data_IF_058421894036
#
_entry.id   IF_058421894036
#
_cell.length_a   1.000
_cell.length_b   1.000
_cell.length_c   1.000
_cell.angle_alpha   90.00
_cell.angle_beta   90.00
_cell.angle_gamma   90.00
#
_symmetry.space_group_name_H-M   'P 1'
#
loop_
_entity.id
_entity.type
_entity.pdbx_description
1 polymer ?
#
# COMPACT_ATOMS: atom_id res chain seq x y z
N UNK A 1 -18.35 18.74 -5.51
CA UNK A 1 -17.72 18.86 -4.35
C UNK A 1 -16.65 19.34 -4.70
N UNK A 2 -16.25 20.14 -4.02
CA UNK A 2 -14.45 20.58 -4.05
C UNK A 2 -13.76 19.57 -3.56
N UNK A 3 -12.50 18.92 -4.11
CA UNK A 3 -11.37 18.25 -3.79
C UNK A 3 -10.65 19.32 -3.55
N UNK A 4 -9.78 18.17 -2.26
CA UNK A 4 -8.32 19.10 -1.55
C UNK A 4 -7.57 19.54 -2.73
N UNK A 5 -7.34 19.02 -4.09
CA UNK A 5 -6.66 19.61 -5.25
C UNK A 5 -7.11 21.06 -5.59
N UNK A 6 -8.47 21.83 -5.13
CA UNK A 6 -8.78 23.18 -5.33
C UNK A 6 -8.30 23.94 -3.74
N UNK A 7 -8.04 23.16 -2.95
CA UNK A 7 -7.58 24.29 -1.93
C UNK A 7 -6.42 24.40 -1.42
N UNK A 8 -6.13 25.91 -1.58
CA UNK A 8 -4.85 26.62 -1.47
C UNK A 8 -5.07 25.98 0.66
N UNK A 9 -3.98 24.66 1.09
CA UNK A 9 -3.75 24.99 2.10
C UNK A 9 -2.79 25.06 2.99
N UNK A 10 -2.23 26.12 1.54
CA UNK A 10 -0.55 26.34 1.99
C UNK A 10 -0.59 27.56 3.22
N UNK A 11 -1.91 28.20 3.43
CA UNK A 11 -1.94 29.37 4.89
C UNK A 11 -1.89 28.13 5.66
N UNK A 12 -1.97 27.17 6.19
CA UNK A 12 -1.56 26.51 7.80
C UNK A 12 0.08 26.30 8.03
N UNK A 13 1.31 26.44 6.67
CA UNK A 13 2.24 26.41 6.90
C UNK A 13 2.55 27.80 8.27
N UNK A 14 3.29 27.31 9.36
CA UNK A 14 3.50 27.89 10.77
C UNK A 14 2.07 27.98 12.08
N UNK A 15 1.37 27.02 11.09
CA UNK A 15 0.45 26.99 12.27
C UNK A 15 0.44 25.77 13.29
N UNK A 16 -0.49 26.19 14.61
CA UNK A 16 -0.10 24.99 15.51
C UNK A 16 -1.01 24.25 15.44
N UNK A 17 -0.74 22.91 15.29
CA UNK A 17 -1.66 21.15 15.09
C UNK A 17 -1.31 20.56 16.44
N UNK A 18 -2.15 20.48 17.50
CA UNK A 18 -1.76 19.55 18.70
C UNK A 18 -0.26 20.31 19.36
N UNK A 19 0.69 19.71 19.50
CA UNK A 19 1.43 20.05 19.92
C UNK A 19 2.63 20.33 18.85
N UNK A 20 2.42 20.24 17.73
CA UNK A 20 3.31 20.88 16.44
C UNK A 20 3.04 21.91 15.91
N UNK A 21 4.25 22.47 15.43
CA UNK A 21 4.12 23.16 14.43
C UNK A 21 4.63 23.16 12.52
N UNK A 22 3.45 23.82 11.78
CA UNK A 22 3.30 22.59 10.51
C UNK A 22 4.63 23.71 9.68
N UNK A 23 5.62 23.04 9.32
CA UNK A 23 6.85 23.44 8.70
C UNK A 23 6.26 23.65 7.04
N UNK A 24 5.97 22.64 6.65
CA UNK A 24 6.15 22.34 5.25
C UNK A 24 4.89 21.36 4.59
N UNK A 25 4.19 21.61 3.51
CA UNK A 25 3.30 20.77 2.82
C UNK A 25 4.08 19.74 1.62
N UNK A 26 4.13 18.53 2.37
CA UNK A 26 4.19 17.15 1.65
C UNK A 26 3.73 16.88 0.35
N UNK A 27 2.42 16.73 0.64
CA UNK A 27 1.54 16.04 -0.61
C UNK A 27 0.15 16.17 -0.37
N UNK A 28 -0.88 15.99 -1.18
CA UNK A 28 -2.16 15.86 -0.67
C UNK A 28 -2.53 15.02 -1.29
N UNK A 29 -3.48 13.93 -0.92
CA UNK A 29 -4.70 13.31 -1.64
C UNK A 29 -5.76 13.24 -1.66
N UNK A 30 -6.95 12.57 -2.14
CA UNK A 30 -8.43 13.11 -2.83
C UNK A 30 -8.96 14.18 -1.55
N UNK A 31 -8.60 14.02 -0.61
CA UNK A 31 -9.33 14.21 0.99
C UNK A 31 -8.51 15.17 1.94
N UNK A 32 -7.19 14.87 2.12
CA UNK A 32 -6.10 14.65 2.94
C UNK A 32 -5.16 15.59 2.31
N UNK A 33 -4.37 16.05 3.37
CA UNK A 33 -3.35 17.19 3.24
C UNK A 33 -1.98 16.29 3.86
N UNK A 34 -0.78 16.19 3.41
CA UNK A 34 0.25 15.81 4.59
C UNK A 34 0.90 16.94 4.49
N UNK A 35 1.80 16.98 5.82
CA UNK A 35 2.60 18.50 6.39
C UNK A 35 3.59 17.93 7.34
N UNK A 36 4.86 18.16 6.87
CA UNK A 36 6.15 17.84 7.99
C UNK A 36 5.72 19.01 9.37
N UNK A 37 5.37 18.64 10.30
CA UNK A 37 5.58 19.38 11.46
C UNK A 37 6.65 19.28 12.09
N UNK A 38 7.30 20.85 13.69
CA UNK A 38 8.19 20.31 14.14
C UNK A 38 7.23 19.87 15.82
N UNK A 39 7.64 19.32 15.94
CA UNK A 39 6.98 18.53 17.67
C UNK A 39 7.82 19.57 18.70
N UNK A 40 7.19 20.68 19.53
CA UNK A 40 8.00 21.19 20.53
C UNK A 40 8.35 20.44 21.69
N UNK A 41 7.38 19.52 22.26
CA UNK A 41 7.77 19.30 22.95
C UNK A 41 8.71 17.89 23.56
N UNK A 42 9.81 17.00 21.93
CA UNK A 42 10.37 16.12 22.07
C UNK A 42 11.33 16.53 21.20
N UNK A 43 11.03 17.54 20.45
CA UNK A 43 12.47 18.87 19.48
C UNK A 43 12.59 17.64 18.40
N UNK A 44 11.90 17.16 17.61
CA UNK A 44 11.61 16.18 16.23
C UNK A 44 10.67 16.88 15.45
N UNK A 45 11.05 16.22 13.91
CA UNK A 45 9.97 16.61 12.83
C UNK A 45 9.30 15.10 13.29
N UNK A 46 8.02 15.50 12.66
CA UNK A 46 7.10 14.61 12.52
C UNK A 46 6.33 14.99 11.15
N UNK A 47 5.51 13.75 10.65
CA UNK A 47 4.61 14.17 9.90
C UNK A 47 3.00 14.15 10.04
N UNK A 48 2.13 15.12 9.88
CA UNK A 48 0.74 15.56 9.99
C UNK A 48 -0.37 15.17 9.01
N UNK A 49 -1.45 14.44 8.95
CA UNK A 49 -1.87 14.48 8.12
C UNK A 49 -3.06 15.08 8.65
N UNK A 50 -4.15 15.92 7.69
CA UNK A 50 -4.91 16.71 7.87
C UNK A 50 -6.16 16.56 6.87
N UNK A 51 -7.52 16.82 7.29
CA UNK A 51 -8.48 16.49 7.07
C UNK A 51 -9.45 17.85 6.94
N UNK A 52 -9.50 18.82 6.48
CA UNK A 52 -9.90 20.15 6.21
C UNK A 52 -12.11 19.35 6.92
N UNK A 53 -12.26 20.05 7.67
CA UNK A 53 -13.90 20.12 8.36
C UNK A 53 -14.66 20.26 7.23
N UNK A 54 -14.80 21.60 6.08
CA UNK A 54 -15.41 22.10 5.70
C UNK A 54 -15.56 20.71 3.64
N UNK A 55 -14.55 19.85 3.75
CA UNK A 55 -14.61 18.43 3.39
C UNK A 55 -15.55 17.54 3.79
N UNK A 56 -15.81 18.02 5.42
CA UNK A 56 -16.33 16.78 6.12
C UNK A 56 -17.73 16.27 5.51
N UNK A 57 -18.03 15.14 5.34
CA UNK A 57 -19.19 14.41 5.94
C UNK A 57 -19.04 13.53 7.18
N UNK A 58 -20.16 13.32 7.76
CA UNK A 58 -20.07 12.14 8.61
C UNK A 58 -18.98 11.02 8.03
N UNK A 59 -19.52 10.30 7.09
CA UNK A 59 -18.82 9.58 6.71
C UNK A 59 -17.37 9.72 6.76
N UNK A 60 -16.41 10.84 5.87
CA UNK A 60 -15.44 11.16 5.52
C UNK A 60 -14.64 10.71 6.98
N UNK A 61 -15.34 11.69 8.08
CA UNK A 61 -14.85 11.86 9.50
C UNK A 61 -14.61 10.65 10.11
N UNK A 62 -15.93 9.50 9.89
CA UNK A 62 -15.42 8.34 11.21
C UNK A 62 -14.60 7.71 9.79
N UNK A 63 -14.11 7.50 8.85
CA UNK A 63 -12.87 6.99 8.41
C UNK A 63 -11.97 7.63 8.51
N UNK A 64 -11.23 9.22 8.51
CA UNK A 64 -10.58 9.43 9.03
C UNK A 64 -9.93 9.16 10.64
N UNK A 65 -10.91 9.30 11.48
CA UNK A 65 -10.58 8.72 12.44
C UNK A 65 -10.76 7.13 12.53
N UNK A 66 -11.20 6.30 11.79
CA UNK A 66 -11.04 4.97 12.11
C UNK A 66 -10.22 4.42 11.45
N UNK A 67 -9.02 5.21 10.03
CA UNK A 67 -7.62 5.38 9.59
C UNK A 67 -6.96 5.47 10.84
N UNK A 68 -6.70 6.77 11.71
CA UNK A 68 -6.05 6.92 13.10
C UNK A 68 -6.22 5.51 13.93
N UNK A 69 -7.20 5.17 13.91
CA UNK A 69 -7.51 4.72 15.44
C UNK A 69 -6.82 3.09 15.32
N UNK A 70 -7.45 2.70 13.91
CA UNK A 70 -6.18 1.23 13.75
C UNK A 70 -4.89 1.15 13.62
N UNK A 71 -4.25 2.61 13.22
CA UNK A 71 -2.86 2.87 13.20
C UNK A 71 -2.01 2.99 14.05
N UNK A 72 -3.34 3.32 15.28
CA UNK A 72 -2.45 3.53 16.74
C UNK A 72 -2.49 2.41 17.30
N UNK A 73 -2.99 1.44 17.11
CA UNK A 73 -3.22 0.17 17.92
C UNK A 73 -2.04 -0.71 17.25
N UNK A 74 -1.41 -0.69 16.16
CA UNK A 74 -1.02 -1.64 15.67
C UNK A 74 0.96 -0.93 15.90
N UNK A 75 1.90 -1.44 16.90
CA UNK A 75 3.32 -1.51 16.99
C UNK A 75 3.59 -3.25 16.38
N UNK A 76 4.76 -2.28 15.03
CA UNK A 76 5.62 -2.82 13.98
C UNK A 76 6.70 -1.98 13.35
N UNK A 77 7.74 -2.71 13.19
CA UNK A 77 9.18 -2.13 12.99
C UNK A 77 8.60 -2.04 11.17
N UNK A 78 7.61 -2.87 10.31
CA UNK A 78 7.33 -2.10 9.26
C UNK A 78 5.50 -1.67 8.78
N UNK A 79 5.13 -1.20 10.08
CA UNK A 79 4.26 -0.18 9.79
C UNK A 79 4.35 1.37 10.24
N UNK A 80 3.86 2.57 9.55
CA UNK A 80 4.04 3.47 10.39
C UNK A 80 3.50 3.99 11.61
N UNK A 81 3.81 4.40 12.69
CA UNK A 81 3.68 4.56 14.09
C UNK A 81 2.80 5.75 13.83
N UNK A 82 1.42 5.74 14.16
CA UNK A 82 0.68 6.78 14.87
C UNK A 82 1.27 7.41 16.51
N UNK A 83 1.09 8.51 16.61
CA UNK A 83 1.63 9.54 17.48
C UNK A 83 0.43 10.05 18.57
N UNK A 84 -0.69 10.67 17.57
CA UNK A 84 -1.70 11.56 18.21
C UNK A 84 -2.63 11.89 17.44
N UNK A 85 -3.81 11.81 17.77
CA UNK A 85 -5.55 11.82 16.89
C UNK A 85 -6.30 13.07 17.38
N UNK A 86 -6.23 14.39 16.80
CA UNK A 86 -6.97 15.53 17.49
C UNK A 86 -7.54 16.05 16.36
N UNK A 87 -8.06 17.30 16.47
CA UNK A 87 -9.31 18.12 15.97
C UNK A 87 -9.07 19.63 16.10
N UNK A 88 -9.46 20.34 15.65
CA UNK A 88 -8.74 22.19 15.44
C UNK A 88 -10.19 22.10 15.58
N UNK A 89 -11.12 23.18 15.42
CA UNK A 89 -11.87 24.55 14.71
C UNK A 89 -12.27 23.82 13.19
N UNK A 90 -10.98 24.05 12.37
CA UNK A 90 -10.94 24.07 11.14
C UNK A 90 -10.73 21.97 10.75
N UNK A 91 -10.03 21.55 10.96
CA UNK A 91 -9.74 20.08 10.47
C UNK A 91 -9.67 19.53 11.38
N UNK A 92 -9.76 17.81 11.17
CA UNK A 92 -9.54 16.73 11.68
C UNK A 92 -7.59 16.58 11.74
N UNK A 93 -6.96 15.88 12.31
CA UNK A 93 -5.86 15.82 11.98
C UNK A 93 -5.48 14.26 12.84
N UNK A 94 -4.19 13.93 12.36
CA UNK A 94 -3.35 12.83 13.22
C UNK A 94 -1.90 12.95 12.68
N UNK A 95 -0.94 12.48 13.92
CA UNK A 95 0.93 12.86 13.87
C UNK A 95 1.33 11.54 13.64
N UNK A 96 1.88 11.15 12.58
CA UNK A 96 2.98 9.88 12.96
C UNK A 96 4.17 10.26 12.57
N UNK A 97 5.39 9.05 12.57
CA UNK A 97 6.69 8.84 11.98
C UNK A 97 6.71 9.91 10.81
N UNK A 98 7.42 10.82 10.92
CA UNK A 98 8.19 11.76 9.23
C UNK A 98 9.66 10.47 8.84
N UNK A 99 8.89 9.63 7.58
CA UNK A 99 9.71 8.89 6.94
C UNK A 99 10.92 9.74 6.00
N UNK A 100 12.09 9.71 6.22
CA UNK A 100 13.12 10.01 5.26
C UNK A 100 13.24 9.34 4.08
N UNK A 101 12.35 9.10 2.74
CA UNK A 101 12.15 7.90 2.40
C UNK A 101 11.45 8.43 0.79
N UNK A 102 11.13 7.19 0.24
CA UNK A 102 10.41 7.59 -1.34
C UNK A 102 9.46 6.68 -1.37
N UNK A 103 7.68 6.12 -1.76
CA UNK A 103 6.70 5.27 -2.00
C UNK A 103 7.43 4.08 -3.13
N UNK A 104 7.07 3.00 -2.94
CA UNK A 104 7.59 2.07 -3.54
C UNK A 104 7.30 1.99 -4.97
N UNK A 105 6.17 3.12 -5.53
CA UNK A 105 6.37 3.40 -6.75
C UNK A 105 6.82 4.41 -7.37
N UNK A 106 7.46 5.01 -7.10
CA UNK A 106 9.05 6.22 -6.88
C UNK A 106 10.17 5.02 -7.65
N UNK A 107 10.21 3.88 -7.00
CA UNK A 107 11.54 2.79 -7.17
C UNK A 107 11.13 1.96 -8.64
N UNK A 108 9.75 1.70 -8.59
CA UNK A 108 9.20 0.84 -9.77
C UNK A 108 9.12 1.53 -11.32
N UNK A 109 9.03 3.04 -10.80
CA UNK A 109 9.03 4.08 -12.12
C UNK A 109 10.44 4.54 -12.62
N UNK A 110 11.49 4.42 -11.57
CA UNK A 110 12.88 4.49 -11.46
C UNK A 110 13.49 3.32 -12.57
N UNK A 111 13.36 1.69 -11.74
CA UNK A 111 13.61 0.76 -12.72
C UNK A 111 13.16 0.54 -13.97
N UNK A 112 11.72 1.52 -14.33
CA UNK A 112 11.53 0.94 -15.51
C UNK A 112 12.25 2.26 -16.78
N UNK A 113 12.26 3.36 -16.16
CA UNK A 113 13.60 3.84 -17.01
C UNK A 113 14.46 4.35 -17.38
N UNK A 114 15.48 2.30 -17.08
CA UNK A 114 16.69 2.28 -17.21
C UNK A 114 16.69 2.33 -18.43
N UNK A 115 17.76 2.80 -19.19
CA UNK A 115 18.08 2.72 -20.67
C UNK A 115 18.49 1.09 -21.14
N UNK A 116 19.10 0.24 -19.77
CA UNK A 116 19.41 -0.91 -20.04
C UNK A 116 17.97 -2.18 -20.05
N UNK A 117 17.62 -2.82 -20.99
CA UNK A 117 16.23 -3.56 -20.61
C UNK A 117 15.98 -4.51 -19.76
N UNK A 118 17.25 -5.03 -18.90
CA UNK A 118 17.45 -6.18 -18.07
C UNK A 118 17.93 -5.23 -17.23
N UNK A 119 17.50 -3.52 -16.98
CA UNK A 119 17.67 -3.33 -15.79
C UNK A 119 16.64 -2.52 -15.18
N UNK A 120 15.35 -3.25 -16.37
CA UNK A 120 13.97 -2.49 -16.58
C UNK A 120 13.29 -3.13 -15.48
N UNK A 121 13.76 -3.96 -14.32
CA UNK A 121 13.17 -4.85 -13.19
C UNK A 121 13.63 -4.28 -12.23
N UNK A 122 13.23 -4.78 -10.80
CA UNK A 122 13.93 -4.44 -9.91
C UNK A 122 14.66 -6.15 -9.04
N UNK A 123 15.44 -5.98 -8.64
CA UNK A 123 16.00 -7.17 -8.46
C UNK A 123 15.37 -8.25 -7.57
N UNK A 124 15.21 -9.57 -8.02
CA UNK A 124 14.29 -10.43 -7.37
C UNK A 124 14.51 -10.33 -5.52
N UNK A 125 16.16 -10.56 -5.41
CA UNK A 125 16.44 -10.82 -3.81
C UNK A 125 16.01 -9.21 -3.44
N UNK A 126 15.90 -8.46 -3.58
CA UNK A 126 15.32 -7.17 -3.40
C UNK A 126 13.71 -7.33 -2.89
N UNK A 127 13.11 -7.64 -4.16
CA UNK A 127 12.04 -7.41 -4.28
C UNK A 127 11.03 -8.76 -3.42
N UNK A 128 11.64 -9.86 -2.94
CA UNK A 128 11.35 -11.09 -1.95
C UNK A 128 11.73 -10.48 -0.89
N UNK A 129 12.90 -9.72 -0.23
CA UNK A 129 13.30 -9.47 0.87
C UNK A 129 12.02 -8.23 1.19
N UNK A 130 11.94 -7.52 0.50
CA UNK A 130 10.65 -6.66 0.81
C UNK A 130 9.79 -7.00 0.94
N UNK A 131 8.88 -7.75 0.00
CA UNK A 131 7.90 -8.60 0.70
C UNK A 131 7.78 -9.35 1.46
N UNK A 132 8.58 -10.17 2.03
CA UNK A 132 8.92 -10.87 3.15
C UNK A 132 8.52 -9.76 4.33
N UNK A 133 8.98 -8.75 4.39
CA UNK A 133 8.68 -7.51 5.20
C UNK A 133 7.61 -7.17 5.54
N UNK A 134 6.84 -6.64 4.42
CA UNK A 134 5.16 -6.41 4.45
C UNK A 134 4.43 -7.41 4.45
N UNK A 135 4.53 -8.41 4.18
CA UNK A 135 3.57 -9.58 4.84
C UNK A 135 4.19 -9.86 5.88
N UNK A 136 4.91 -9.60 6.61
CA UNK A 136 5.13 -10.10 8.03
C UNK A 136 4.26 -8.85 8.65
N UNK A 137 4.14 -7.85 8.02
CA UNK A 137 3.74 -6.74 8.97
C UNK A 137 1.72 -6.67 8.54
N UNK A 138 1.58 -7.39 7.36
CA UNK A 138 0.34 -7.59 6.69
C UNK A 138 -0.52 -8.46 8.31
N UNK A 139 0.40 -9.57 8.74
CA UNK A 139 -0.21 -10.56 8.71
C UNK A 139 -0.31 -10.31 10.94
N UNK A 140 0.34 -9.13 11.03
CA UNK A 140 0.17 -8.97 12.37
C UNK A 140 -0.68 -7.95 12.63
N UNK A 141 -0.82 -7.15 11.39
CA UNK A 141 -2.71 -6.65 11.66
C UNK A 141 -3.15 -7.27 11.17
N UNK A 142 -3.25 -8.54 10.81
CA UNK A 142 -4.69 -9.40 10.36
C UNK A 142 -4.87 -10.19 11.75
N UNK A 143 -3.52 -10.45 12.52
CA UNK A 143 -4.15 -11.14 13.94
C UNK A 143 -4.52 -10.29 15.18
N UNK A 144 -4.46 -9.20 14.48
CA UNK A 144 -4.81 -7.94 15.70
C UNK A 144 -6.75 -7.64 14.71
N UNK A 145 -7.35 -8.31 14.09
CA UNK A 145 -8.22 -7.92 13.56
C UNK A 145 -8.20 -7.06 12.65
N UNK A 146 -7.52 -6.16 11.91
CA UNK A 146 -7.41 -5.25 11.03
C UNK A 146 -7.06 -5.51 9.60
N UNK A 147 -7.92 -5.08 8.69
CA UNK A 147 -7.25 -5.48 7.23
C UNK A 147 -7.42 -4.14 6.55
N UNK A 148 -5.88 -3.99 6.12
CA UNK A 148 -5.79 -2.63 5.14
C UNK A 148 -6.25 -2.30 4.16
N UNK A 149 -6.55 -3.24 2.74
CA UNK A 149 -7.69 -2.94 1.99
C UNK A 149 -7.20 -2.25 0.73
N UNK A 150 -6.16 -1.44 1.08
CA UNK A 150 -5.77 -0.55 -0.33
C UNK A 150 -3.76 -0.65 -0.39
N UNK A 151 -3.84 -1.89 -0.15
CA UNK A 151 -2.15 -2.12 -0.62
C UNK A 151 -2.01 -1.93 -2.10
N UNK A 152 -1.23 -1.03 -2.37
CA UNK A 152 -0.66 -0.59 -3.36
C UNK A 152 1.07 0.02 -2.79
N UNK A 153 1.84 0.18 -4.27
CA UNK A 153 3.04 0.65 -4.23
C UNK A 153 3.52 2.55 -3.40
N UNK A 154 2.02 3.01 -3.47
CA UNK A 154 2.06 4.35 -3.28
C UNK A 154 2.04 4.65 -1.87
N UNK A 155 1.47 3.72 -0.71
CA UNK A 155 1.21 3.17 0.17
C UNK A 155 1.86 2.53 1.03
N UNK A 156 3.36 2.26 0.44
CA UNK A 156 4.19 1.66 1.13
C UNK A 156 5.79 2.82 1.07
N UNK A 157 6.41 3.21 1.99
CA UNK A 157 7.14 3.64 1.79
C UNK A 157 8.68 3.15 2.23
N UNK A 158 9.60 3.66 1.62
CA UNK A 158 10.95 2.76 1.88
C UNK A 158 12.28 3.91 2.24
N UNK A 159 12.56 3.58 3.39
CA UNK A 159 13.57 4.24 4.04
C UNK A 159 14.75 4.51 2.99
N UNK A 160 15.33 5.69 3.46
CA UNK A 160 16.95 5.77 2.46
C UNK A 160 17.45 5.19 3.41
N UNK A 161 17.73 5.52 4.36
CA UNK A 161 18.95 4.82 5.02
C UNK A 161 19.17 3.70 5.51
N UNK A 162 18.17 2.64 5.90
CA UNK A 162 18.27 0.98 5.72
C UNK A 162 17.72 0.33 4.78
N UNK A 163 16.43 0.53 4.20
CA UNK A 163 15.76 0.15 2.68
C UNK A 163 14.68 -0.31 3.58
N UNK A 164 14.53 0.22 4.72
CA UNK A 164 13.21 -0.66 5.52
C UNK A 164 11.89 0.23 4.90
N UNK A 165 11.07 -1.15 4.14
CA UNK A 165 9.75 -0.57 4.12
C UNK A 165 8.66 -0.32 5.55
N UNK A 166 7.59 0.72 5.39
CA UNK A 166 6.92 0.86 6.35
C UNK A 166 5.46 1.17 5.66
N UNK A 167 4.42 0.57 5.66
CA UNK A 167 3.28 0.22 5.43
C UNK A 167 2.04 1.71 5.98
N UNK A 168 1.97 2.46 4.94
CA UNK A 168 1.31 3.73 5.58
C UNK A 168 -0.57 3.29 5.26
N UNK A 169 -0.84 4.29 5.65
CA UNK A 169 -2.66 4.32 5.30
C UNK A 169 -3.70 3.49 5.34
N UNK A 170 -3.56 2.67 6.82
CA UNK A 170 -4.00 1.92 7.27
C UNK A 170 -5.81 2.23 7.65
N UNK A 171 -6.71 1.65 7.35
CA UNK A 171 -8.29 1.81 7.60
C UNK A 171 -8.92 2.69 6.30
N UNK A 172 -8.53 3.14 5.13
CA UNK A 172 -9.13 3.92 4.81
C UNK A 172 -10.32 3.06 3.46
N UNK A 173 -10.25 2.03 3.57
CA UNK A 173 -11.41 0.82 2.49
C UNK A 173 -12.53 0.13 3.74
N UNK A 174 -12.69 0.73 4.63
CA UNK A 174 -13.71 -0.63 5.21
C UNK A 174 -15.39 0.91 4.97
N UNK A 175 -15.09 1.90 4.29
CA UNK A 175 -16.11 2.65 3.61
C UNK A 175 -17.00 2.24 3.14
N UNK A 176 -16.37 1.44 2.50
CA UNK A 176 -17.43 0.74 0.90
C UNK A 176 -18.93 -0.07 1.63
N UNK A 177 -19.40 0.10 3.05
CA UNK A 177 -21.00 -0.35 3.10
C UNK A 177 -21.84 0.20 2.50
N UNK A 178 -22.12 1.81 1.84
CA UNK A 178 -22.78 2.69 1.94
C UNK A 178 -23.55 3.45 1.37
N UNK A 179 -22.48 3.14 0.01
CA UNK A 179 -22.46 3.76 -1.17
C UNK A 179 -23.09 2.51 -2.23
N UNK A 180 -23.32 3.33 -3.99
CA UNK A 180 -23.78 2.53 -5.33
C UNK A 180 -21.99 1.39 -5.52
N UNK A 181 -22.61 0.67 -6.14
CA UNK A 181 -21.53 0.07 -6.64
C UNK A 181 -20.68 1.13 -7.38
N UNK A 182 -20.53 1.91 -8.03
CA UNK A 182 -19.92 2.77 -8.64
C UNK A 182 -18.73 4.22 -7.95
N UNK A 183 -19.71 4.33 -6.85
CA UNK A 183 -18.74 5.52 -5.92
C UNK A 183 -17.85 4.30 -5.40
N UNK A 184 -17.90 3.33 -4.92
CA UNK A 184 -17.00 2.27 -4.26
C UNK A 184 -15.76 2.15 -5.17
N UNK A 185 -15.64 2.19 -6.74
CA UNK A 185 -14.98 1.60 -7.25
C UNK A 185 -14.20 2.68 -7.96
N UNK A 186 -14.45 4.27 -7.53
CA UNK A 186 -13.60 5.25 -8.03
C UNK A 186 -12.64 5.81 -7.11
N UNK A 187 -12.56 5.33 -5.85
CA UNK A 187 -11.98 5.97 -4.44
C UNK A 187 -10.79 5.06 -4.31
N UNK A 188 -10.40 3.84 -5.05
CA UNK A 188 -9.00 3.43 -5.21
C UNK A 188 -8.43 2.81 -6.46
N UNK A 189 -7.44 2.67 -6.55
CA UNK A 189 -6.33 1.92 -8.12
C UNK A 189 -6.79 1.47 -7.98
N UNK A 190 -7.68 1.04 -9.42
CA UNK A 190 -8.33 -0.51 -9.94
C UNK A 190 -7.20 -1.46 -10.11
N UNK A 191 -6.27 -1.20 -10.43
CA UNK A 191 -5.22 -2.37 -10.83
C UNK A 191 -4.91 -3.29 -9.55
N UNK A 192 -4.99 -3.08 -7.98
CA UNK A 192 -4.46 -3.65 -7.20
C UNK A 192 -5.82 -3.93 -6.71
N UNK A 193 -6.73 -4.20 -7.15
CA UNK A 193 -8.26 -4.28 -6.11
C UNK A 193 -8.57 -6.08 -6.18
N UNK A 194 -8.31 -6.38 -4.96
CA UNK A 194 -9.21 -7.77 -4.82
C UNK A 194 -10.19 -7.97 -5.47
N UNK A 195 -10.45 -9.68 -5.94
CA UNK A 195 -12.01 -10.01 -6.80
C UNK A 195 -13.40 -9.45 -5.70
N UNK A 196 -13.07 -10.40 -4.85
CA UNK A 196 -13.98 -10.26 -3.94
C UNK A 196 -14.49 -8.49 -3.17
N UNK A 197 -13.21 -7.75 -3.19
CA UNK A 197 -13.94 -6.44 -2.95
C UNK A 197 -14.40 -5.67 -3.89
N UNK A 198 -14.21 -6.05 -5.09
CA UNK A 198 -15.38 -5.60 -6.50
C UNK A 198 -16.96 -6.14 -6.20
N UNK A 199 -16.99 -8.11 -5.63
CA UNK A 199 -18.42 -8.29 -5.74
C UNK A 199 -18.94 -7.73 -4.24
N UNK A 200 -18.47 -7.03 -3.64
CA UNK A 200 -18.65 -6.42 -2.25
C UNK A 200 -19.26 -8.10 -1.53
N UNK A 201 -18.22 -8.90 -1.48
CA UNK A 201 -18.25 -9.84 -0.48
C UNK A 201 -17.51 -9.68 0.82
N UNK A 202 -17.34 -10.30 1.57
CA UNK A 202 -16.84 -10.86 2.95
C UNK A 202 -14.94 -10.30 2.23
N UNK A 203 -14.29 -9.61 2.86
CA UNK A 203 -12.76 -9.33 2.59
C UNK A 203 -12.27 -9.56 4.00
N UNK A 204 -11.28 -10.55 4.08
CA UNK A 204 -10.49 -10.91 5.00
C UNK A 204 -8.90 -10.06 4.31
N UNK A 205 -8.07 -10.92 5.42
CA UNK A 205 -6.55 -10.26 5.08
C UNK A 205 -6.05 -11.17 3.88
N UNK A 206 -6.94 -12.33 3.25
CA UNK A 206 -5.92 -12.71 1.58
C UNK A 206 -6.61 -11.84 0.59
N UNK A 207 -7.43 -10.38 1.38
CA UNK A 207 -7.66 -9.41 0.05
C UNK A 207 -6.41 -8.64 -0.02
N UNK A 208 -5.77 -8.13 1.30
CA UNK A 208 -4.43 -7.40 1.61
C UNK A 208 -3.06 -8.37 0.71
N UNK A 209 -3.22 -9.49 0.73
CA UNK A 209 -2.04 -10.84 0.12
C UNK A 209 -2.47 -10.73 -0.78
N UNK A 210 -3.49 -10.71 -1.70
CA UNK A 210 -3.92 -10.64 -3.68
C UNK A 210 -3.05 -9.44 -3.76
N UNK A 211 -3.28 -7.83 -3.03
CA UNK A 211 -3.68 -6.69 -3.71
C UNK A 211 -1.33 -6.80 -3.49
N UNK A 212 -0.68 -7.65 -2.65
CA UNK A 212 0.35 -7.47 -2.40
C UNK A 212 1.25 -8.20 -3.45
N UNK A 213 0.40 -9.20 -3.99
CA UNK A 213 0.54 -10.24 -4.45
C UNK A 213 0.88 -9.61 -6.05
N UNK A 214 -0.02 -8.67 -6.62
CA UNK A 214 -0.06 -7.37 -7.84
C UNK A 214 1.10 -6.75 -7.52
N UNK A 215 1.24 -6.06 -5.99
CA UNK A 215 2.26 -4.95 -6.28
C UNK A 215 3.69 -5.97 -6.27
N UNK A 216 3.94 -7.15 -5.82
CA UNK A 216 5.05 -8.21 -6.29
C UNK A 216 5.26 -8.14 -7.87
N UNK A 217 4.27 -8.21 -8.52
CA UNK A 217 3.99 -8.94 -9.81
C UNK A 217 4.49 -7.53 -10.62
N UNK A 218 4.09 -6.54 -10.26
CA UNK A 218 4.78 -4.99 -10.91
C UNK A 218 6.19 -4.78 -10.94
N UNK A 219 6.02 -5.06 -9.49
CA UNK A 219 8.19 -4.82 -9.01
C UNK A 219 9.07 -5.89 -10.21
N UNK A 220 8.49 -7.01 -10.17
CA UNK A 220 9.20 -8.08 -11.12
C UNK A 220 8.96 -7.92 -12.52
N UNK A 221 7.72 -7.15 -12.83
CA UNK A 221 7.71 -6.60 -14.35
C UNK A 221 7.73 -5.47 -14.88
N UNK A 222 8.06 -4.41 -13.85
CA UNK A 222 7.89 -3.43 -14.30
C UNK A 222 6.79 -2.47 -14.46
N UNK A 223 5.52 -3.59 -15.07
CA UNK A 223 4.34 -2.87 -15.16
C UNK A 223 3.49 -3.97 -15.40
N UNK A 224 2.56 -3.83 -15.10
CA UNK A 224 1.52 -4.91 -14.72
C UNK A 224 0.92 -5.44 -16.23
N UNK A 225 0.68 -6.81 -16.28
CA UNK A 225 0.35 -7.50 -17.64
C UNK A 225 -1.34 -7.64 -17.44
N UNK A 226 -1.83 -6.98 -17.38
CA UNK A 226 -2.90 -6.28 -18.14
C UNK A 226 -3.38 -6.32 -19.86
N UNK A 227 -4.47 -6.54 -20.18
CA UNK A 227 -4.71 -6.87 -21.41
C UNK A 227 -5.40 -5.15 -21.45
N UNK A 228 -5.26 -4.85 -22.63
CA UNK A 228 -5.48 -3.72 -22.64
C UNK A 228 -6.94 -2.76 -22.31
N UNK A 229 -6.87 -1.82 -21.97
CA UNK A 229 -8.01 -1.04 -21.66
C UNK A 229 -8.32 0.23 -20.74
N UNK A 230 -9.05 1.46 -21.17
CA UNK A 230 -10.06 2.36 -21.67
C UNK A 230 -9.92 3.27 -20.24
N UNK A 231 -10.81 2.53 -19.39
CA UNK A 231 -11.38 3.04 -18.44
C UNK A 231 -10.97 2.41 -17.10
N UNK A 232 -11.14 2.07 -15.74
CA UNK A 232 -10.92 1.87 -14.69
C UNK A 232 -12.23 0.85 -14.96
N UNK A 233 -13.34 0.74 -14.89
CA UNK A 233 -14.66 -0.21 -15.25
C UNK A 233 -14.20 -1.16 -15.86
N UNK A 234 -13.48 -0.45 -17.40
CA UNK A 234 -13.60 -1.49 -18.02
C UNK A 234 -12.12 -3.10 -17.18
N UNK A 235 -11.30 -2.35 -16.71
CA UNK A 235 -10.47 -3.35 -16.13
C UNK A 235 -11.14 -4.04 -15.04
N UNK A 236 -12.05 -3.11 -14.24
CA UNK A 236 -13.13 -4.16 -12.84
C UNK A 236 -13.69 -5.30 -14.00
N UNK A 237 -14.15 -5.15 -14.55
CA UNK A 237 -15.01 -6.22 -15.95
C UNK A 237 -14.22 -7.14 -16.25
N UNK A 238 -13.54 -7.11 -16.85
CA UNK A 238 -11.69 -8.00 -17.26
C UNK A 238 -11.52 -8.54 -15.95
N UNK A 239 -11.00 -8.37 -15.00
CA UNK A 239 -10.63 -8.58 -13.80
C UNK A 239 -12.26 -9.75 -13.69
N UNK A 240 -12.94 -9.39 -13.33
CA UNK A 240 -14.58 -10.50 -13.23
C UNK A 240 -14.74 -11.78 -14.35
N UNK A 241 -14.23 -11.11 -15.95
CA UNK A 241 -14.60 -11.87 -16.93
C UNK A 241 -13.61 -13.17 -16.86
N UNK A 242 -12.26 -12.21 -17.00
CA UNK A 242 -11.00 -13.75 -17.39
C UNK A 242 -10.05 -13.42 -16.15
N UNK A 243 -10.80 -13.66 -15.26
CA UNK A 243 -10.46 -14.46 -13.45
C UNK A 243 -9.29 -14.59 -14.06
N UNK A 244 -8.80 -15.94 -13.14
CA UNK A 244 -6.63 -15.98 -13.48
C UNK A 244 -6.18 -16.03 -14.52
N UNK A 245 -6.67 -15.70 -15.26
CA UNK A 245 -6.22 -15.16 -16.75
C UNK A 245 -6.14 -13.41 -17.06
N UNK A 246 -6.50 -13.02 -16.36
CA UNK A 246 -6.37 -11.56 -16.14
C UNK A 246 -4.80 -11.12 -16.40
N UNK A 247 -4.03 -11.50 -16.54
CA UNK A 247 -2.32 -11.25 -16.09
C UNK A 247 -2.03 -12.29 -17.10
N UNK A 248 -2.03 -11.85 -18.30
CA UNK A 248 -1.26 -11.92 -19.69
C UNK A 248 0.14 -12.62 -19.42
N UNK A 249 0.74 -12.15 -19.00
CA UNK A 249 2.42 -12.99 -19.32
C UNK A 249 2.75 -12.77 -17.67
N UNK A 250 3.84 -14.02 -17.07
CA UNK A 250 4.25 -14.60 -15.55
C UNK A 250 5.47 -13.80 -15.80
N UNK A 251 6.30 -13.63 -14.61
CA UNK A 251 7.40 -13.27 -13.94
C UNK A 251 9.05 -14.19 -15.13
N UNK A 252 8.66 -15.15 -15.43
CA UNK A 252 9.68 -16.33 -15.68
C UNK A 252 9.73 -15.67 -17.15
N UNK A 253 8.68 -15.12 -17.93
CA UNK A 253 8.95 -15.41 -18.94
C UNK A 253 9.14 -13.73 -19.78
N UNK A 254 9.28 -12.80 -18.81
CA UNK A 254 10.11 -11.56 -19.03
C UNK A 254 11.18 -11.01 -18.15
N UNK A 255 11.33 -11.24 -16.83
CA UNK A 255 12.52 -11.25 -15.37
C UNK A 255 13.65 -12.16 -16.09
N UNK A 256 14.76 -11.71 -16.26
CA UNK A 256 15.77 -12.55 -16.52
C UNK A 256 16.21 -14.16 -15.41
N UNK A 257 15.85 -13.62 -14.75
CA UNK A 257 16.37 -14.58 -13.34
C UNK A 257 15.07 -15.17 -13.10
N UNK A 258 13.91 -14.57 -13.07
CA UNK A 258 12.61 -15.05 -12.25
C UNK A 258 12.40 -16.99 -13.43
N UNK A 259 12.04 -17.87 -12.30
CA UNK A 259 11.69 -19.16 -12.78
C UNK A 259 10.31 -19.54 -12.82
N UNK A 260 9.57 -20.74 -13.20
CA UNK A 260 8.87 -21.62 -12.94
C UNK A 260 8.14 -21.30 -11.59
N UNK A 261 8.91 -21.84 -10.51
CA UNK A 261 8.67 -22.32 -9.12
C UNK A 261 8.12 -20.35 -8.83
N UNK A 262 8.80 -19.30 -9.05
CA UNK A 262 8.56 -17.99 -8.67
C UNK A 262 7.12 -17.81 -8.80
N UNK A 263 6.99 -17.99 -10.05
CA UNK A 263 5.27 -17.63 -10.84
C UNK A 263 4.42 -18.80 -10.11
N UNK A 264 4.55 -19.87 -9.65
CA UNK A 264 3.83 -20.41 -9.06
C UNK A 264 3.29 -20.26 -7.28
N UNK A 265 4.52 -19.95 -6.93
CA UNK A 265 4.23 -19.11 -5.40
C UNK A 265 3.39 -17.93 -5.69
N UNK A 266 3.89 -17.26 -6.63
CA UNK A 266 3.59 -15.53 -6.73
C UNK A 266 1.87 -15.96 -7.19
N UNK A 267 1.59 -16.66 -8.27
CA UNK A 267 0.16 -17.04 -8.90
C UNK A 267 -0.62 -17.65 -7.69
N UNK A 268 -0.38 -18.45 -7.13
CA UNK A 268 -1.33 -18.92 -6.08
C UNK A 268 -1.92 -17.78 -5.17
N UNK A 269 -0.86 -16.71 -5.05
CA UNK A 269 -1.10 -15.63 -3.62
C UNK A 269 -2.56 -14.39 -4.53
N UNK A 270 -2.26 -14.91 -6.04
CA UNK A 270 -3.29 -14.18 -7.07
C UNK A 270 -4.46 -15.08 -7.59
N UNK A 271 -4.86 -16.02 -6.98
CA UNK A 271 -5.73 -16.82 -7.32
C UNK A 271 -6.82 -16.08 -7.19
N UNK A 272 -8.14 -16.17 -8.02
CA UNK A 272 -8.96 -15.18 -8.22
C UNK A 272 -10.16 -15.74 -7.07
N UNK A 273 -10.32 -17.23 -6.65
CA UNK A 273 -11.03 -18.01 -6.02
C UNK A 273 -9.70 -17.41 -3.98
N UNK A 274 -10.19 -16.69 -3.45
CA UNK A 274 -9.36 -16.86 -2.33
C UNK A 274 -9.70 -17.39 -1.81
N UNK A 275 -10.50 -18.73 -1.97
CA UNK A 275 -10.03 -19.99 -1.16
C UNK A 275 -8.92 -20.93 -2.19
N UNK A 276 -8.33 -20.43 -2.47
CA UNK A 276 -7.00 -20.92 -3.71
C UNK A 276 -5.89 -20.59 -3.17
N UNK A 277 -5.76 -19.23 -2.68
CA UNK A 277 -4.71 -18.39 -2.18
C UNK A 277 -4.07 -19.32 -0.83
N UNK A 278 -3.45 -18.87 -0.44
CA UNK A 278 -2.51 -19.36 0.75
C UNK A 278 -3.75 -18.96 1.99
N UNK A 279 -3.17 -19.58 2.90
CA UNK A 279 -3.91 -19.84 4.36
C UNK A 279 -3.79 -17.83 5.33
N UNK A 280 -2.61 -17.52 4.75
CA UNK A 280 -2.45 -16.58 5.66
C UNK A 280 -0.95 -15.55 4.79
N UNK A 281 -0.65 -14.17 4.91
CA UNK A 281 0.32 -13.47 4.59
C UNK A 281 1.24 -14.09 4.85
N UNK A 282 1.57 -14.49 6.40
CA UNK A 282 2.67 -15.69 7.21
C UNK A 282 3.03 -16.63 6.35
N UNK A 283 2.11 -17.55 5.56
CA UNK A 283 2.28 -18.52 4.63
C UNK A 283 2.70 -18.04 3.55
N UNK A 284 2.60 -17.15 3.09
CA UNK A 284 3.45 -16.64 1.32
C UNK A 284 4.84 -15.93 1.77
N UNK A 285 4.64 -15.42 3.03
CA UNK A 285 6.23 -14.97 3.17
C UNK A 285 7.13 -16.08 3.44
N UNK A 286 6.73 -17.23 4.00
CA UNK A 286 7.40 -18.23 4.30
C UNK A 286 7.49 -19.29 2.93
N UNK A 287 6.76 -19.15 1.95
CA UNK A 287 7.22 -19.82 0.44
C UNK A 287 7.88 -18.68 -0.45
N UNK A 288 8.36 -17.47 -0.06
CA UNK A 288 9.34 -16.73 -0.25
C UNK A 288 10.55 -16.83 -0.16
N UNK A 289 11.11 -16.90 1.15
CA UNK A 289 11.93 -17.31 2.23
C UNK A 289 12.59 -18.10 1.73
N UNK A 290 11.82 -19.61 1.53
CA UNK A 290 12.29 -20.84 1.00
C UNK A 290 12.67 -20.61 -0.24
N UNK A 291 11.88 -19.87 -1.27
CA UNK A 291 12.44 -19.63 -2.54
C UNK A 291 13.81 -18.93 -2.32
N UNK A 292 14.06 -17.98 -1.72
CA UNK A 292 15.21 -17.29 -1.53
C UNK A 292 16.43 -17.92 -0.64
N UNK A 293 16.09 -19.08 -0.08
CA UNK A 293 17.09 -19.99 0.55
C UNK A 293 17.61 -20.99 -0.78
N UNK A 294 17.27 -21.19 -1.77
CA UNK A 294 18.01 -22.04 -2.86
C UNK A 294 19.07 -21.19 -3.37
N UNK A 295 18.89 -20.20 -3.33
CA UNK A 295 20.28 -19.22 -4.10
C UNK A 295 21.44 -18.79 -2.83
N UNK A 296 20.88 -19.77 -1.93
CA UNK A 296 22.26 -19.27 -1.06
C UNK A 296 23.48 -19.95 -1.31
N UNK A 297 24.71 -20.36 -1.51
CA UNK A 297 25.55 -20.84 -1.39
C UNK A 297 25.76 -21.95 -0.23
N UNK A 298 25.77 -23.18 -0.51
CA UNK A 298 25.68 -24.03 0.53
C UNK A 298 26.80 -24.07 1.17
N UNK A 299 26.75 -24.05 2.84
CA UNK A 299 28.11 -23.34 3.66
C UNK A 299 29.11 -24.36 3.37
N UNK A 300 30.02 -23.63 2.83
CA UNK A 300 31.13 -24.32 2.53
C UNK A 300 31.75 -25.69 3.70
N UNK A 301 31.95 -26.99 3.43
CA UNK A 301 32.37 -27.89 5.00
C UNK A 301 33.49 -27.85 5.32
N UNK A 302 33.43 -27.09 6.28
CA UNK A 302 34.39 -26.74 7.59
C UNK A 302 35.47 -27.96 7.71
#
# INVERSE_FOLDING_TARGET
MATIGQLNLDYLVGQQVGTSVLLKKLGHGAMSAVFVAFQKTLKRQIAVKILPKSLLTEKTAAFFQQEAESAAILSHPHIIPVYEVGETEEFLFFTMQLVKGNELSYFIRQAQKNIVPSKRFMPIKTVIGLMVKILDALAYAHDNDIVHRDIKPDNIMIEHHNKRPLITDFGVARVSRTKSKSDRLLLGTPMYIPPEQILSGTVDGRADMYSAGVMMLEMLMGRLPYPPYQTAMDLLKMKMGLKDRIFQKRPSQVHPVANRNLDEILFKALAFDRDQRYASCREFASKLEAYLNQFKPSPSPG
#
